data_IF_602885505198
#
_entry.id   IF_602885505198
#
_cell.length_a   1.000
_cell.length_b   1.000
_cell.length_c   1.000
_cell.angle_alpha   90.00
_cell.angle_beta   90.00
_cell.angle_gamma   90.00
#
_symmetry.space_group_name_H-M   'P 1'
#
loop_
_entity.id
_entity.type
_entity.pdbx_description
1 polymer ?
#
# COMPACT_ATOMS: atom_id res chain seq x y z
N UNK A 1 -18.44 -4.28 -0.61
CA UNK A 1 -17.03 -4.35 -0.38
C UNK A 1 -16.48 -5.73 -1.70
N UNK A 2 -17.14 -6.75 -1.99
CA UNK A 2 -16.58 -7.67 -2.63
C UNK A 2 -15.93 -6.95 -3.96
N UNK A 3 -16.61 -6.32 -4.45
CA UNK A 3 -15.68 -5.91 -6.12
C UNK A 3 -14.84 -4.76 -5.42
N UNK A 4 -14.54 -4.54 -4.68
CA UNK A 4 -13.22 -3.75 -4.31
C UNK A 4 -11.96 -4.18 -3.89
N UNK A 5 -12.21 -5.87 -3.53
CA UNK A 5 -10.96 -6.68 -3.23
C UNK A 5 -10.61 -7.14 -4.29
N UNK A 6 -11.74 -7.64 -5.30
CA UNK A 6 -11.19 -8.27 -6.33
C UNK A 6 -10.52 -7.30 -7.42
N UNK A 7 -11.47 -6.03 -7.34
CA UNK A 7 -10.75 -4.74 -8.08
C UNK A 7 -8.81 -4.70 -7.43
N UNK A 8 -8.90 -4.74 -6.28
CA UNK A 8 -7.43 -4.00 -5.51
C UNK A 8 -6.82 -5.61 -6.16
N UNK A 9 -6.73 -6.29 -5.83
CA UNK A 9 -5.75 -7.72 -6.42
C UNK A 9 -5.62 -8.01 -8.03
N UNK A 10 -6.53 -7.54 -8.84
CA UNK A 10 -6.06 -7.62 -10.04
C UNK A 10 -5.31 -6.62 -10.44
N UNK A 11 -6.07 -5.04 -10.20
CA UNK A 11 -5.06 -3.77 -10.10
C UNK A 11 -3.85 -3.54 -9.85
N UNK A 12 -2.95 -4.14 -8.60
CA UNK A 12 -2.48 -4.53 -8.51
C UNK A 12 -0.96 -5.65 -9.15
N UNK A 13 -1.60 -6.68 -9.59
CA UNK A 13 -1.30 -7.62 -10.48
C UNK A 13 -1.04 -6.59 -11.82
N UNK A 14 -1.62 -5.95 -12.45
CA UNK A 14 -1.39 -5.23 -13.41
C UNK A 14 -0.66 -3.98 -13.23
N UNK A 15 -0.72 -3.61 -12.24
CA UNK A 15 0.55 -2.21 -12.00
C UNK A 15 1.86 -3.44 -12.11
N UNK A 16 2.32 -4.20 -11.37
CA UNK A 16 3.45 -5.29 -11.33
C UNK A 16 3.91 -5.18 -12.88
N UNK A 17 2.77 -5.97 -13.62
CA UNK A 17 3.07 -6.60 -15.02
C UNK A 17 3.53 -5.01 -15.75
N UNK A 18 2.95 -3.65 -15.72
CA UNK A 18 3.27 -2.93 -16.30
C UNK A 18 4.55 -2.10 -15.93
N UNK A 19 4.62 -2.11 -15.02
CA UNK A 19 5.90 -1.93 -13.98
C UNK A 19 7.47 -2.88 -14.68
N UNK A 20 7.38 -3.59 -14.46
CA UNK A 20 8.19 -5.40 -14.94
C UNK A 20 8.21 -5.23 -16.84
N UNK A 21 7.64 -4.47 -17.33
CA UNK A 21 7.36 -4.41 -18.76
C UNK A 21 7.07 -5.89 -19.21
N UNK A 22 6.68 -6.47 -18.38
CA UNK A 22 6.09 -8.08 -17.91
C UNK A 22 5.25 -8.42 -19.93
N UNK A 23 6.21 -9.66 -20.58
CA UNK A 23 5.26 -9.89 -21.86
C UNK A 23 4.62 -11.32 -20.92
N UNK A 24 3.25 -11.59 -21.86
CA UNK A 24 2.51 -12.54 -21.12
C UNK A 24 1.26 -13.13 -21.14
N UNK A 25 0.48 -13.86 -21.13
CA UNK A 25 -0.86 -14.00 -20.86
C UNK A 25 -1.79 -14.27 -19.15
N UNK A 26 -1.95 -12.87 -18.85
CA UNK A 26 -2.86 -13.33 -17.08
C UNK A 26 -4.47 -13.76 -17.76
N UNK A 27 -3.89 -14.95 -16.75
CA UNK A 27 -5.30 -16.02 -16.41
C UNK A 27 -6.01 -15.53 -15.63
N UNK A 28 -7.43 -15.72 -15.75
CA UNK A 28 -8.08 -15.24 -14.43
C UNK A 28 -9.36 -16.17 -14.59
N UNK A 29 -9.68 -16.84 -13.84
CA UNK A 29 -10.60 -17.87 -13.58
C UNK A 29 -11.52 -17.60 -12.35
N UNK A 30 -13.08 -17.48 -12.41
CA UNK A 30 -13.56 -17.25 -11.13
C UNK A 30 -15.20 -17.80 -11.72
N UNK A 31 -15.69 -18.40 -10.23
CA UNK A 31 -17.18 -19.61 -10.85
C UNK A 31 -17.71 -19.73 -12.00
N UNK A 32 -16.45 -20.60 -12.97
CA UNK A 32 -17.12 -21.27 -14.31
C UNK A 32 -16.66 -20.42 -15.54
N UNK A 33 -16.54 -18.96 -15.03
CA UNK A 33 -16.05 -17.98 -15.65
C UNK A 33 -14.62 -18.08 -16.21
N UNK A 34 -14.09 -17.48 -17.60
CA UNK A 34 -12.94 -17.12 -17.75
C UNK A 34 -12.19 -16.15 -18.32
N UNK A 35 -11.55 -15.63 -18.23
CA UNK A 35 -10.88 -14.22 -18.93
C UNK A 35 -9.09 -14.44 -19.33
N UNK A 36 -8.98 -13.95 -20.32
CA UNK A 36 -7.16 -14.15 -20.38
C UNK A 36 -7.23 -12.24 -20.81
N UNK A 37 -6.07 -12.21 -20.41
CA UNK A 37 -5.19 -10.26 -20.53
C UNK A 37 -3.87 -10.81 -21.25
N UNK A 38 -3.63 -10.07 -22.23
CA UNK A 38 -2.18 -10.68 -22.98
C UNK A 38 -1.33 -9.17 -22.72
N UNK A 39 -0.19 -9.66 -22.79
CA UNK A 39 0.64 -8.16 -22.55
C UNK A 39 1.58 -8.24 -23.39
N UNK A 40 2.09 -7.60 -23.72
CA UNK A 40 3.96 -7.02 -24.64
C UNK A 40 4.52 -5.76 -23.77
N UNK A 41 5.83 -5.94 -23.39
CA UNK A 41 6.19 -5.04 -22.56
C UNK A 41 5.25 -4.19 -21.70
N UNK A 42 4.64 -4.68 -20.78
CA UNK A 42 3.85 -4.18 -20.36
C UNK A 42 2.32 -3.50 -20.70
N UNK A 43 2.71 -3.46 -22.03
CA UNK A 43 1.16 -2.80 -22.66
C UNK A 43 0.07 -3.85 -22.29
N UNK A 44 -1.18 -3.62 -22.19
CA UNK A 44 -2.29 -4.72 -22.28
C UNK A 44 -2.17 -4.61 -24.11
N UNK A 45 -2.19 -5.66 -25.04
CA UNK A 45 -2.51 -5.78 -26.40
C UNK A 45 -3.57 -6.66 -26.44
N UNK A 46 -4.33 -7.53 -25.83
CA UNK A 46 -5.50 -8.65 -26.12
C UNK A 46 -6.12 -8.73 -24.82
N UNK A 47 -7.53 -8.94 -25.15
CA UNK A 47 -8.23 -9.07 -23.93
C UNK A 47 -9.39 -10.07 -23.65
N UNK A 48 -9.61 -10.93 -23.90
CA UNK A 48 -10.92 -11.90 -23.80
C UNK A 48 -11.85 -12.22 -22.28
N UNK A 49 -12.74 -12.03 -22.49
CA UNK A 49 -13.85 -12.47 -21.50
C UNK A 49 -15.17 -13.17 -21.32
N UNK A 50 -15.10 -14.20 -20.74
CA UNK A 50 -16.47 -15.03 -21.31
C UNK A 50 -16.84 -15.05 -22.77
N UNK A 51 -15.77 -15.30 -23.63
CA UNK A 51 -15.72 -15.67 -24.74
C UNK A 51 -16.19 -14.41 -25.75
N UNK A 52 -16.43 -13.34 -25.22
CA UNK A 52 -16.21 -12.12 -26.22
C UNK A 52 -14.88 -11.46 -26.41
N UNK A 53 -14.89 -10.53 -26.97
CA UNK A 53 -13.22 -10.48 -27.71
C UNK A 53 -13.34 -8.88 -27.45
N UNK A 54 -12.66 -8.59 -27.17
CA UNK A 54 -12.38 -6.79 -26.84
C UNK A 54 -11.33 -6.27 -27.95
N UNK A 55 -11.40 -5.71 -28.54
CA UNK A 55 -11.22 -4.56 -29.98
C UNK A 55 -10.99 -3.35 -29.52
N UNK A 56 -11.45 -2.89 -28.67
CA UNK A 56 -10.38 -1.53 -28.36
C UNK A 56 -10.15 -1.00 -26.75
N UNK A 57 -9.76 -0.26 -25.97
CA UNK A 57 -9.18 -0.24 -24.74
C UNK A 57 -10.46 0.11 -24.13
N UNK A 58 -11.52 0.66 -24.69
CA UNK A 58 -12.81 0.90 -24.05
C UNK A 58 -13.38 -0.73 -23.42
N UNK A 59 -13.40 -1.35 -24.40
CA UNK A 59 -13.77 -2.70 -24.57
C UNK A 59 -13.28 -3.72 -23.20
N UNK A 60 -11.67 -3.31 -23.48
CA UNK A 60 -10.89 -4.03 -22.05
C UNK A 60 -11.28 -3.50 -21.04
N UNK A 61 -11.42 -2.30 -21.04
CA UNK A 61 -11.96 -1.62 -19.54
C UNK A 61 -13.05 -2.24 -19.07
N UNK A 62 -13.98 -2.59 -20.05
CA UNK A 62 -15.43 -3.00 -19.55
C UNK A 62 -15.80 -4.18 -19.22
N UNK A 63 -14.80 -5.23 -20.17
CA UNK A 63 -14.06 -6.63 -19.62
C UNK A 63 -13.30 -7.38 -17.95
N UNK A 64 -12.18 -5.73 -18.06
CA UNK A 64 -11.82 -5.70 -16.94
C UNK A 64 -12.81 -5.33 -15.86
N UNK A 65 -13.85 -4.39 -15.60
CA UNK A 65 -14.94 -4.14 -14.60
C UNK A 65 -15.84 -5.39 -14.32
N UNK A 66 -16.28 -6.00 -15.45
CA UNK A 66 -16.76 -7.41 -15.68
C UNK A 66 -16.32 -8.41 -14.90
N UNK A 67 -14.90 -8.55 -14.75
CA UNK A 67 -13.90 -9.35 -14.21
C UNK A 67 -13.76 -9.25 -12.57
N UNK A 68 -13.77 -7.45 -12.72
CA UNK A 68 -13.60 -7.59 -10.81
C UNK A 68 -14.64 -7.91 -10.38
N UNK A 69 -15.88 -7.96 -10.92
CA UNK A 69 -17.30 -8.31 -10.16
C UNK A 69 -17.58 -9.85 -10.38
N UNK A 70 -16.29 -10.66 -10.71
CA UNK A 70 -16.75 -11.83 -10.16
C UNK A 70 -15.80 -12.04 -8.96
N UNK A 71 -17.16 -13.66 -8.49
CA UNK A 71 -16.01 -14.50 -6.81
C UNK A 71 -15.39 -15.50 -7.39
N UNK A 72 -14.47 -15.71 -6.02
CA UNK A 72 -13.56 -16.39 -6.16
C UNK A 72 -12.24 -16.88 -7.32
N UNK A 73 -12.31 -15.43 -7.56
CA UNK A 73 -10.97 -15.17 -8.41
C UNK A 73 -9.46 -16.03 -7.91
N UNK A 74 -9.49 -16.44 -9.31
CA UNK A 74 -8.33 -17.42 -9.28
C UNK A 74 -6.95 -16.81 -10.12
N UNK A 75 -6.15 -15.92 -9.87
CA UNK A 75 -5.46 -14.78 -11.04
C UNK A 75 -3.57 -16.02 -11.03
N UNK A 76 -3.65 -15.94 -12.62
CA UNK A 76 -2.37 -17.34 -12.57
C UNK A 76 -1.83 -16.69 -14.05
N UNK A 77 -0.30 -16.00 -13.63
CA UNK A 77 0.44 -15.56 -15.11
C UNK A 77 0.95 -16.74 -15.62
N UNK A 78 1.25 -16.69 -17.15
CA UNK A 78 1.44 -18.00 -17.44
C UNK A 78 2.27 -17.05 -18.93
N UNK A 79 3.61 -17.68 -19.31
CA UNK A 79 4.33 -17.42 -20.79
C UNK A 79 3.09 -17.82 -21.82
N UNK A 80 3.16 -17.04 -22.69
CA UNK A 80 2.48 -16.69 -24.25
C UNK A 80 2.32 -18.19 -24.64
N UNK A 81 1.85 -18.61 -25.41
CA UNK A 81 1.65 -19.95 -26.76
C UNK A 81 2.67 -18.90 -27.91
N UNK A 82 3.18 -19.33 -28.20
CA UNK A 82 3.99 -19.04 -29.80
C UNK A 82 2.85 -18.29 -30.66
N UNK A 83 2.86 -16.87 -30.58
CA UNK A 83 2.17 -16.07 -31.33
C UNK A 83 1.17 -16.34 -32.46
N UNK A 84 0.39 -17.73 -32.34
CA UNK A 84 -0.31 -17.66 -34.13
C UNK A 84 -1.61 -17.25 -33.74
N UNK A 85 -2.40 -17.12 -32.28
CA UNK A 85 -3.81 -17.01 -32.43
C UNK A 85 -3.79 -15.73 -31.47
N UNK A 86 -3.15 -15.01 -31.67
CA UNK A 86 -3.46 -13.68 -30.33
C UNK A 86 -4.71 -12.28 -30.75
N UNK A 87 -5.75 -12.71 -30.65
CA UNK A 87 -6.50 -11.56 -30.71
C UNK A 87 -6.19 -10.26 -30.29
N UNK A 88 -5.69 -9.04 -31.02
CA UNK A 88 -4.95 -7.95 -30.81
C UNK A 88 -6.27 -6.32 -30.78
N UNK A 89 -5.61 -5.83 -29.60
CA UNK A 89 -6.46 -4.80 -29.49
C UNK A 89 -6.20 -3.36 -30.42
N UNK A 90 -7.02 -2.69 -31.28
CA UNK A 90 -6.67 -2.10 -32.07
C UNK A 90 -5.89 -0.88 -31.31
N UNK A 91 -6.19 -0.63 -30.27
CA UNK A 91 -5.34 0.24 -29.40
C UNK A 91 -5.16 -0.22 -27.82
N UNK A 92 -3.56 -0.83 -28.19
CA UNK A 92 -3.05 -1.34 -26.87
C UNK A 92 -2.87 0.00 -26.35
N UNK A 93 -3.05 -0.33 -24.33
CA UNK A 93 -3.28 0.14 -23.96
C UNK A 93 -1.76 0.09 -22.46
N UNK A 94 -1.14 0.41 -21.83
CA UNK A 94 -0.39 0.29 -21.07
C UNK A 94 -1.18 0.12 -19.64
N UNK A 95 -0.74 -1.46 -19.12
CA UNK A 95 -1.94 -2.11 -18.04
C UNK A 95 -2.10 -0.75 -16.73
N UNK A 96 -1.18 -0.30 -16.15
CA UNK A 96 -1.22 0.73 -15.34
C UNK A 96 -2.42 1.59 -15.61
N UNK A 97 -2.59 1.77 -16.76
CA UNK A 97 -4.03 2.96 -17.22
C UNK A 97 -5.29 1.95 -16.74
N UNK A 98 -5.64 1.04 -17.13
CA UNK A 98 -6.91 0.33 -17.20
C UNK A 98 -6.63 0.11 -15.66
N UNK A 99 -5.95 -0.16 -14.86
CA UNK A 99 -5.51 0.19 -13.40
C UNK A 99 -6.45 0.94 -12.94
N UNK A 100 -5.62 2.25 -13.09
CA UNK A 100 -6.38 3.65 -12.54
C UNK A 100 -8.12 3.57 -12.68
N UNK A 101 -8.52 3.19 -13.97
CA UNK A 101 -9.64 3.29 -14.31
C UNK A 101 -10.57 2.16 -13.66
N UNK A 102 -10.54 1.38 -13.86
CA UNK A 102 -10.79 0.23 -12.62
C UNK A 102 -10.95 0.09 -11.43
N UNK A 103 -9.95 1.20 -11.03
CA UNK A 103 -9.93 1.38 -9.55
C UNK A 103 -10.41 2.48 -8.75
N UNK A 104 -10.74 3.43 -10.13
CA UNK A 104 -11.47 4.76 -10.05
C UNK A 104 -13.26 4.23 -9.92
N UNK A 105 -13.33 3.30 -10.44
CA UNK A 105 -14.93 2.62 -10.57
C UNK A 105 -15.22 2.16 -9.74
N UNK A 106 -14.43 1.07 -8.74
CA UNK A 106 -14.59 0.28 -7.63
C UNK A 106 -14.66 1.11 -6.76
N UNK A 107 -13.80 2.06 -6.36
CA UNK A 107 -13.83 3.12 -4.74
C UNK A 107 -14.98 4.41 -5.27
N UNK A 108 -15.88 4.38 -6.58
CA UNK A 108 -16.88 5.61 -6.20
C UNK A 108 -17.77 5.56 -5.16
N UNK A 109 -18.10 3.98 -5.07
CA UNK A 109 -19.58 3.44 -4.46
C UNK A 109 -19.21 3.47 -3.04
N UNK A 110 -17.98 3.61 -2.13
CA UNK A 110 -17.44 3.59 -1.15
C UNK A 110 -17.70 4.59 -0.01
N UNK A 111 -18.19 4.59 0.73
CA UNK A 111 -18.48 5.55 2.04
C UNK A 111 -17.64 6.30 2.48
N UNK A 112 -17.80 7.67 2.60
CA UNK A 112 -16.68 8.63 3.40
C UNK A 112 -16.36 8.12 4.45
N UNK A 113 -17.16 7.54 5.50
CA UNK A 113 -16.75 7.08 7.16
C UNK A 113 -15.84 5.98 7.06
N UNK A 114 -15.72 5.02 5.93
CA UNK A 114 -15.23 4.30 5.75
C UNK A 114 -13.55 4.36 5.05
N UNK A 115 -13.47 5.31 4.39
CA UNK A 115 -12.49 5.85 3.58
C UNK A 115 -11.74 6.97 4.49
N UNK A 116 -12.13 7.40 5.54
CA UNK A 116 -11.43 8.33 6.41
C UNK A 116 -10.91 7.37 7.82
N UNK A 117 -11.81 5.86 8.05
CA UNK A 117 -11.42 5.36 9.39
C UNK A 117 -9.92 4.88 8.26
N UNK A 118 -10.05 4.14 7.60
CA UNK A 118 -8.84 3.92 6.80
C UNK A 118 -7.80 4.44 6.59
N UNK A 119 -8.05 5.85 6.31
CA UNK A 119 -6.81 6.87 6.08
C UNK A 119 -6.45 7.35 6.93
N UNK A 120 -6.92 7.65 8.39
CA UNK A 120 -6.59 8.17 9.54
C UNK A 120 -6.00 9.90 9.36
N UNK A 121 -5.04 10.17 9.95
CA UNK A 121 -4.57 11.59 10.05
C UNK A 121 -2.88 12.07 9.55
N UNK A 122 -2.75 10.74 9.47
CA UNK A 122 -1.32 9.97 8.85
C UNK A 122 -0.66 11.05 7.81
N UNK A 123 0.29 11.50 7.42
CA UNK A 123 0.94 12.11 6.18
C UNK A 123 1.63 10.94 5.31
N UNK A 124 0.95 11.02 4.16
CA UNK A 124 1.33 9.66 3.00
C UNK A 124 2.19 10.74 2.47
N UNK A 125 3.18 10.00 1.70
CA UNK A 125 4.19 9.89 0.23
C UNK A 125 3.84 8.45 -0.49
N UNK A 126 4.18 9.15 -2.13
CA UNK A 126 4.48 8.06 -2.68
C UNK A 126 5.27 7.37 -2.50
N UNK A 127 4.79 5.94 -3.14
CA UNK A 127 6.08 4.66 -2.98
C UNK A 127 6.48 4.96 -4.40
N UNK A 128 7.73 3.82 -4.47
CA UNK A 128 8.13 3.81 -5.93
C UNK A 128 7.23 3.16 -6.44
N UNK A 129 6.33 2.14 -6.65
CA UNK A 129 5.29 1.59 -7.38
C UNK A 129 3.76 3.20 -7.42
N UNK A 130 3.79 4.07 -6.55
CA UNK A 130 2.89 4.70 -6.68
C UNK A 130 3.81 5.81 -7.92
N UNK A 131 4.82 6.53 -7.43
CA UNK A 131 5.62 7.41 -8.67
C UNK A 131 6.05 6.69 -10.12
N UNK A 132 5.75 5.53 -10.10
CA UNK A 132 5.63 4.60 -11.52
C UNK A 132 4.09 4.95 -12.27
N UNK A 133 3.63 4.60 -11.04
CA UNK A 133 1.65 4.49 -11.70
C UNK A 133 1.96 5.98 -11.99
N UNK A 134 1.88 7.10 -11.01
CA UNK A 134 1.36 8.14 -11.75
C UNK A 134 2.05 8.77 -12.90
N UNK A 135 3.28 8.29 -13.26
CA UNK A 135 4.31 8.48 -14.44
C UNK A 135 3.59 8.44 -15.52
N UNK A 136 3.54 9.19 -16.33
CA UNK A 136 2.74 9.37 -17.81
C UNK A 136 0.85 8.97 -17.86
N UNK A 137 0.41 8.85 -16.48
CA UNK A 137 -0.42 8.62 -16.15
C UNK A 137 -2.07 9.97 -16.53
N UNK A 138 -3.11 9.63 -16.95
CA UNK A 138 -3.75 10.36 -17.27
C UNK A 138 -4.52 10.72 -16.11
N UNK A 139 -4.20 11.73 -15.20
CA UNK A 139 -4.38 11.99 -13.46
C UNK A 139 -5.62 13.44 -13.72
N UNK A 140 -6.49 13.38 -13.28
CA UNK A 140 -8.16 13.89 -13.03
C UNK A 140 -7.14 15.20 -12.35
N UNK A 141 -7.82 16.56 -12.47
CA UNK A 141 -7.22 17.87 -12.03
C UNK A 141 -7.36 17.92 -10.18
N UNK A 142 -8.78 16.57 -9.30
CA UNK A 142 -8.10 16.28 -7.92
C UNK A 142 -6.99 15.56 -7.71
N UNK A 143 -6.66 14.66 -8.21
CA UNK A 143 -5.46 13.46 -8.73
C UNK A 143 -4.30 14.33 -8.11
N UNK A 144 -4.23 15.34 -9.44
CA UNK A 144 -3.30 16.06 -9.46
C UNK A 144 -2.63 16.93 -8.62
N UNK A 145 -3.86 17.17 -7.61
CA UNK A 145 -3.67 18.19 -6.45
C UNK A 145 -2.95 17.58 -5.47
N UNK A 146 -3.87 16.41 -5.37
CA UNK A 146 -3.38 15.22 -3.96
C UNK A 146 -1.86 15.08 -3.95
N UNK A 147 -1.34 14.94 -5.40
CA UNK A 147 -0.38 14.36 -5.56
C UNK A 147 1.05 15.68 -5.06
N UNK A 148 0.60 16.71 -5.33
CA UNK A 148 1.34 18.01 -5.28
C UNK A 148 1.72 18.01 -3.34
N UNK A 149 0.20 17.92 -2.85
CA UNK A 149 -0.27 17.93 -1.33
C UNK A 149 0.77 17.03 -0.76
N UNK A 150 0.97 15.50 -1.45
CA UNK A 150 1.78 14.36 -0.60
C UNK A 150 2.78 14.89 -0.63
N UNK A 151 4.11 15.63 -1.48
CA UNK A 151 4.96 16.04 -1.83
C UNK A 151 5.31 17.03 -0.68
N UNK A 152 4.66 18.32 -0.64
CA UNK A 152 4.44 19.01 0.53
C UNK A 152 4.49 18.07 1.86
N UNK A 153 3.86 16.86 2.19
CA UNK A 153 3.90 15.98 3.55
C UNK A 153 2.64 16.61 4.50
N UNK A 154 1.43 17.11 3.58
CA UNK A 154 0.37 17.60 4.02
C UNK A 154 -0.36 16.06 4.72
N UNK A 155 -1.07 16.69 6.12
CA UNK A 155 -1.80 15.50 6.63
C UNK A 155 -2.96 15.44 5.99
N UNK A 156 -3.47 14.00 6.24
CA UNK A 156 -5.09 13.79 5.38
C UNK A 156 -5.76 14.28 5.79
N UNK A 157 -5.77 14.78 7.47
CA UNK A 157 -7.30 14.90 7.50
C UNK A 157 -7.37 16.63 6.81
N UNK A 158 -6.60 17.16 6.09
CA UNK A 158 -6.39 18.41 5.57
C UNK A 158 -6.63 18.50 4.02
N UNK A 159 -6.70 17.16 3.44
CA UNK A 159 -6.73 17.29 2.24
C UNK A 159 -8.22 17.62 1.75
N UNK A 160 -9.70 17.45 2.48
CA UNK A 160 -10.54 17.48 2.12
C UNK A 160 -11.10 18.92 2.01
N UNK A 161 -10.16 19.88 2.88
CA UNK A 161 -10.69 20.71 3.01
C UNK A 161 -9.61 21.87 2.03
N UNK A 162 -8.71 21.39 1.25
CA UNK A 162 -7.53 21.98 0.20
C UNK A 162 -8.33 22.12 -0.80
N UNK A 163 -7.77 23.37 -1.15
CA UNK A 163 -8.57 23.43 -3.24
C UNK A 163 -7.65 22.92 -3.83
N UNK A 164 -9.00 22.43 -4.77
CA UNK A 164 -8.55 20.94 -6.03
C UNK A 164 -8.57 19.72 -5.61
N UNK A 165 -8.26 19.39 -4.18
CA UNK A 165 -8.66 17.92 -3.69
C UNK A 165 -10.36 17.39 -4.14
N UNK A 166 -10.71 18.37 -2.63
CA UNK A 166 -11.96 17.75 -1.96
C UNK A 166 -12.47 16.54 -1.83
N UNK A 167 -13.20 15.94 -2.01
CA UNK A 167 -13.90 14.29 -1.50
C UNK A 167 -13.50 13.33 -2.96
N UNK A 168 -13.28 13.87 -3.95
CA UNK A 168 -12.70 13.13 -5.31
C UNK A 168 -11.11 12.74 -5.00
N UNK A 169 -10.35 13.82 -4.45
CA UNK A 169 -8.95 13.27 -3.94
C UNK A 169 -8.58 12.56 -2.59
N UNK A 170 -9.21 12.95 -1.97
CA UNK A 170 -9.21 12.07 -0.90
C UNK A 170 -9.59 10.53 -1.15
N UNK A 171 -10.36 10.15 -1.84
CA UNK A 171 -10.76 8.70 -2.34
C UNK A 171 -9.73 8.33 -3.23
N UNK A 172 -9.02 9.27 -4.22
CA UNK A 172 -7.60 8.86 -4.95
C UNK A 172 -6.71 8.54 -4.11
N UNK A 173 -6.15 9.48 -2.76
CA UNK A 173 -5.45 8.72 -2.24
C UNK A 173 -5.62 7.61 -1.20
N UNK A 174 -6.74 7.57 -0.90
CA UNK A 174 -6.94 6.01 -0.38
C UNK A 174 -7.07 4.90 -1.83
N UNK A 175 -7.46 5.16 -2.86
CA UNK A 175 -7.05 4.34 -3.47
C UNK A 175 -5.44 3.86 -4.10
N UNK A 176 -4.88 4.88 -4.01
CA UNK A 176 -3.13 4.89 -4.20
C UNK A 176 -2.99 4.31 -2.86
N UNK A 177 -3.08 4.16 -1.16
CA UNK A 177 -3.18 3.19 0.13
C UNK A 177 -3.43 1.83 -0.35
N UNK A 178 -4.48 1.87 -1.23
CA UNK A 178 -5.01 0.17 -1.45
C UNK A 178 -4.55 -1.10 -2.68
N UNK A 179 -3.63 0.58 -3.64
CA UNK A 179 -2.41 -0.25 -4.77
C UNK A 179 -1.22 -0.51 -4.38
N UNK A 180 -0.86 -0.20 -2.62
CA UNK A 180 0.62 0.20 -2.07
C UNK A 180 1.31 1.01 -2.72
N UNK A 181 0.74 2.57 -3.29
CA UNK A 181 1.23 2.74 -4.19
C UNK A 181 1.72 4.28 -3.78
N UNK A 182 0.97 4.10 -2.33
CA UNK A 182 0.90 5.94 -1.07
C UNK A 182 1.34 4.91 0.47
N UNK A 183 1.86 5.33 1.18
CA UNK A 183 2.08 4.67 2.28
C UNK A 183 2.34 6.14 3.50
N UNK A 184 1.93 5.59 4.73
CA UNK A 184 2.02 6.88 5.37
C UNK A 184 3.74 7.11 6.02
N UNK A 185 3.97 8.65 5.39
CA UNK A 185 5.53 8.45 6.31
C UNK A 185 5.93 7.87 7.39
N UNK A 186 7.31 7.15 7.88
CA UNK A 186 7.29 6.26 8.63
C UNK A 186 7.47 7.91 9.64
N UNK A 187 7.25 7.30 10.67
CA UNK A 187 7.92 7.93 12.56
C UNK A 187 8.56 7.54 13.08
N UNK A 188 8.93 6.63 12.38
CA UNK A 188 9.42 5.47 12.98
C UNK A 188 11.32 5.79 13.21
N UNK A 189 11.91 6.30 14.21
CA UNK A 189 13.27 6.50 14.30
C UNK A 189 14.51 5.34 14.48
N UNK A 190 15.03 5.67 13.39
CA UNK A 190 15.95 4.38 12.65
C UNK A 190 17.55 4.55 13.94
N UNK A 191 17.51 6.14 14.07
CA UNK A 191 19.10 6.14 14.48
C UNK A 191 18.76 6.00 16.30
N UNK A 192 17.35 5.96 16.97
CA UNK A 192 16.51 5.68 18.36
C UNK A 192 16.54 3.85 18.19
N UNK A 193 16.15 3.49 16.94
CA UNK A 193 16.25 1.73 17.48
C UNK A 193 17.64 1.71 17.19
N UNK A 194 18.92 2.07 16.40
CA UNK A 194 20.20 1.82 16.60
C UNK A 194 20.75 1.82 17.75
N UNK A 195 20.66 2.72 18.23
CA UNK A 195 20.66 3.12 20.03
C UNK A 195 20.70 1.71 20.83
N UNK A 196 18.76 1.74 20.82
CA UNK A 196 17.91 0.86 21.96
C UNK A 196 19.16 -1.12 21.55
N UNK A 197 19.28 -0.85 20.53
CA UNK A 197 20.08 -1.86 20.03
C UNK A 197 20.97 -2.05 20.60
N UNK A 198 21.60 -1.57 20.29
CA UNK A 198 23.13 -1.22 20.67
C UNK A 198 23.44 -1.38 22.64
N UNK A 199 22.37 -0.67 23.00
CA UNK A 199 21.93 -0.90 24.52
C UNK A 199 21.64 -2.24 24.96
N UNK A 200 20.73 -2.64 24.45
CA UNK A 200 20.85 -4.30 24.04
C UNK A 200 21.77 -4.94 24.57
N UNK A 201 22.53 -4.93 23.17
CA UNK A 201 23.77 -5.70 23.14
C UNK A 201 24.68 -5.87 24.50
N UNK A 202 24.96 -4.41 24.59
CA UNK A 202 25.43 -4.23 25.74
C UNK A 202 24.97 -4.26 27.28
N UNK A 203 23.61 -5.02 27.45
CA UNK A 203 23.03 -5.14 28.86
C UNK A 203 22.92 -4.04 29.38
N UNK A 204 22.26 -2.93 29.28
CA UNK A 204 21.92 -1.59 29.64
C UNK A 204 21.22 -1.82 30.69
N UNK A 205 21.16 -1.38 31.71
CA UNK A 205 20.01 -1.70 32.98
C UNK A 205 18.30 -1.18 32.60
N UNK A 206 17.46 -1.36 33.03
CA UNK A 206 16.26 -1.28 32.50
C UNK A 206 16.22 0.15 32.78
N UNK A 207 16.93 1.14 33.85
CA UNK A 207 16.53 2.46 33.59
C UNK A 207 16.87 2.84 32.43
N UNK A 208 18.41 2.71 32.51
CA UNK A 208 19.26 3.45 31.08
C UNK A 208 18.00 2.90 29.44
N UNK A 209 17.84 1.47 29.02
CA UNK A 209 16.66 1.29 28.49
C UNK A 209 15.74 1.82 28.52
N UNK A 210 14.54 2.59 29.38
CA UNK A 210 13.85 3.94 29.45
C UNK A 210 14.41 4.96 29.67
N UNK A 211 15.67 5.56 28.87
CA UNK A 211 16.34 6.76 29.47
C UNK A 211 15.64 7.42 30.22
N UNK A 212 15.93 6.98 31.77
CA UNK A 212 15.33 7.39 32.85
C UNK A 212 16.62 6.85 33.81
N UNK A 213 16.48 8.23 34.68
CA UNK A 213 17.60 8.21 36.05
C UNK A 213 17.17 6.78 37.00
N UNK A 214 18.63 6.16 37.44
CA UNK A 214 18.23 5.80 38.74
C UNK A 214 17.56 6.43 39.54
N UNK A 215 16.70 5.21 40.17
CA UNK A 215 15.49 5.62 41.25
C UNK A 215 13.98 5.93 40.43
N UNK A 216 14.18 6.01 39.27
CA UNK A 216 12.42 6.89 38.32
C UNK A 216 11.92 5.71 38.92
N UNK A 217 10.64 5.98 39.00
CA UNK A 217 9.43 5.13 39.91
C UNK A 217 8.58 4.44 38.51
N UNK A 218 7.77 3.25 38.87
CA UNK A 218 6.76 2.68 37.82
C UNK A 218 6.07 3.47 36.81
N UNK A 219 5.60 5.20 37.66
CA UNK A 219 4.71 5.93 36.94
C UNK A 219 5.65 6.29 35.62
N UNK A 220 6.80 6.58 35.74
CA UNK A 220 7.74 7.73 35.05
C UNK A 220 8.13 6.35 33.56
N UNK A 221 8.50 4.99 34.30
CA UNK A 221 8.81 3.75 33.35
C UNK A 221 7.85 3.81 32.72
N UNK A 222 6.18 3.79 32.80
CA UNK A 222 5.04 3.86 31.51
C UNK A 222 5.08 4.97 30.91
N UNK A 223 5.29 6.49 31.68
CA UNK A 223 5.33 7.47 30.23
C UNK A 223 6.08 7.35 29.55
N UNK A 224 7.70 7.00 29.85
CA UNK A 224 9.27 6.99 28.81
C UNK A 224 8.99 5.59 27.71
N UNK A 225 8.21 4.41 28.32
CA UNK A 225 7.66 3.05 27.73
C UNK A 225 6.86 3.94 26.42
N UNK A 226 5.81 4.68 26.32
CA UNK A 226 4.70 5.03 25.46
C UNK A 226 5.33 5.93 24.71
N UNK A 227 6.31 6.99 24.90
CA UNK A 227 7.10 7.63 24.09
C UNK A 227 7.98 6.93 23.80
N UNK A 228 8.60 6.01 23.83
CA UNK A 228 9.58 5.06 23.52
C UNK A 228 9.12 4.13 22.07
N UNK A 229 8.45 3.59 22.57
CA UNK A 229 6.98 2.82 21.44
C UNK A 229 6.64 3.24 20.54
N UNK A 230 6.05 4.86 20.67
CA UNK A 230 5.62 5.49 19.87
C UNK A 230 6.45 6.01 18.54
N UNK A 231 7.88 5.94 18.55
CA UNK A 231 8.72 5.91 17.21
C UNK A 231 9.58 4.85 17.21
N UNK A 232 9.17 3.72 18.37
CA UNK A 232 10.31 2.22 17.81
C UNK A 232 9.14 1.13 17.69
N UNK A 233 8.27 1.26 17.36
CA UNK A 233 6.70 0.58 17.09
C UNK A 233 7.02 -0.13 15.65
N UNK A 234 7.47 -1.89 15.65
CA UNK A 234 7.47 -2.30 14.07
C UNK A 234 6.76 -1.25 12.56
N UNK A 235 5.42 -1.01 13.13
CA UNK A 235 4.15 -0.46 11.99
C UNK A 235 4.34 0.76 12.13
N UNK A 236 5.97 1.61 13.08
CA UNK A 236 6.23 2.99 12.47
C UNK A 236 7.03 3.03 11.49
N UNK A 237 8.08 2.19 11.10
CA UNK A 237 8.75 1.52 10.10
C UNK A 237 8.31 1.53 8.53
N UNK A 238 6.70 1.48 8.37
CA UNK A 238 6.12 1.43 7.09
C UNK A 238 6.35 -0.41 6.32
N UNK A 239 5.15 -0.28 5.52
CA UNK A 239 5.06 -1.62 4.85
C UNK A 239 6.15 -2.20 4.22
N UNK A 240 7.40 -1.57 3.53
CA UNK A 240 8.65 -1.40 2.94
C UNK A 240 9.35 -1.71 3.68
N UNK A 241 9.06 -1.69 5.22
CA UNK A 241 10.69 -2.18 6.26
C UNK A 241 10.78 -3.51 5.68
N UNK A 242 12.61 -3.90 5.73
CA UNK A 242 12.90 -5.00 5.27
C UNK A 242 12.47 -5.69 7.13
N UNK A 243 12.53 -7.14 6.69
CA UNK A 243 11.82 -7.97 7.82
C UNK A 243 12.75 -8.29 8.64
N UNK A 244 14.04 -7.85 8.77
CA UNK A 244 15.29 -7.65 9.76
C UNK A 244 15.17 -6.77 10.23
N UNK A 245 14.90 -5.40 10.27
CA UNK A 245 14.11 -4.28 10.49
C UNK A 245 13.10 -4.25 11.85
N UNK A 246 12.23 -4.93 11.30
CA UNK A 246 10.54 -5.33 11.82
C UNK A 246 11.14 -6.33 13.41
N UNK A 247 11.94 -7.03 13.13
CA UNK A 247 12.35 -8.36 14.31
C UNK A 247 13.10 -7.05 14.61
N UNK A 248 14.30 -6.49 14.89
CA UNK A 248 14.65 -5.71 15.46
C UNK A 248 14.13 -4.71 16.48
N UNK A 249 13.00 -3.92 15.63
CA UNK A 249 11.92 -3.17 16.31
C UNK A 249 11.43 -3.77 17.33
N UNK A 250 10.92 -5.23 16.71
CA UNK A 250 9.88 -6.07 17.93
C UNK A 250 10.72 -6.89 19.09
N UNK A 251 11.95 -6.85 19.08
CA UNK A 251 12.79 -7.17 20.20
C UNK A 251 12.69 -6.03 20.77
N UNK A 252 13.43 -5.15 20.40
CA UNK A 252 13.51 -4.11 21.27
C UNK A 252 11.88 -3.32 22.16
N UNK A 253 11.22 -3.45 21.38
CA UNK A 253 9.78 -3.62 22.05
C UNK A 253 9.40 -4.18 23.04
N UNK A 254 9.60 -5.31 22.85
CA UNK A 254 9.95 -6.75 23.88
C UNK A 254 10.54 -6.36 24.99
N UNK A 255 11.56 -5.64 24.83
CA UNK A 255 12.80 -5.22 25.92
C UNK A 255 12.26 -4.55 26.91
N UNK A 256 11.93 -3.01 26.46
CA UNK A 256 11.14 -1.99 26.96
C UNK A 256 10.38 -2.39 27.74
N UNK A 257 9.17 -3.29 27.35
CA UNK A 257 8.34 -3.91 28.37
C UNK A 257 8.58 -4.46 29.08
N UNK A 258 9.10 -5.37 29.30
CA UNK A 258 10.06 -5.96 30.56
C UNK A 258 11.06 -5.00 31.23
N UNK A 259 11.73 -3.88 30.78
CA UNK A 259 12.85 -3.26 31.48
C UNK A 259 11.32 -2.20 32.63
N UNK A 260 10.24 -1.71 32.28
CA UNK A 260 9.13 -1.03 32.51
C UNK A 260 8.80 -2.07 33.75
N UNK A 261 8.47 -3.18 33.71
CA UNK A 261 8.15 -4.04 34.61
C UNK A 261 8.77 -4.37 35.41
N UNK A 262 10.04 -4.39 35.32
CA UNK A 262 11.25 -4.41 36.35
C UNK A 262 11.07 -3.22 37.13
N UNK A 263 10.95 -1.85 36.80
CA UNK A 263 11.21 -0.97 37.53
C UNK A 263 9.92 -0.66 38.44
N UNK A 264 8.70 -1.33 38.01
CA UNK A 264 7.56 -1.08 38.38
C UNK A 264 7.67 -2.28 39.20
N UNK A 265 8.29 -3.30 39.25
CA UNK A 265 8.44 -4.26 40.40
C UNK A 265 9.70 -4.09 41.73
N UNK A 266 10.75 -2.78 41.34
CA UNK A 266 11.36 -2.43 42.49
C UNK A 266 12.74 -3.37 42.21
N UNK A 267 12.87 -4.11 41.21
CA UNK A 267 14.07 -4.87 41.10
C UNK A 267 14.90 -4.31 40.39
N UNK A 268 15.63 -3.67 40.75
CA UNK A 268 17.14 -3.06 40.55
C UNK A 268 17.94 -3.96 41.22
N UNK A 269 18.12 -4.93 40.20
CA UNK A 269 19.58 -5.53 40.65
C UNK A 269 20.87 -4.69 40.01
#
# INVERSE_FOLDING_TARGET
>A
MRRLSSATTICRVLVGLDRARADGTLYLEGEGRSATFSFASGTLVGVTANRCIAVTHRQALERLLEVCDWDGLVLRLRQPPPAADRWTLSEPAPARFLALQAMRAAVTSVEAATIHAQLGIETYHLTAVGEALVNGAELRAPEASVLRWLRKGLPTQDLTQRSGCGWSGYRFLWMLKMLGAASPKSTGSYPLLLRKRRELRSRASAHALLDLPEGAGGRDARVALRKLVRDLHPDRFGDGAPPALRRASGEITTALVNAEAQIAAGQSK
#
